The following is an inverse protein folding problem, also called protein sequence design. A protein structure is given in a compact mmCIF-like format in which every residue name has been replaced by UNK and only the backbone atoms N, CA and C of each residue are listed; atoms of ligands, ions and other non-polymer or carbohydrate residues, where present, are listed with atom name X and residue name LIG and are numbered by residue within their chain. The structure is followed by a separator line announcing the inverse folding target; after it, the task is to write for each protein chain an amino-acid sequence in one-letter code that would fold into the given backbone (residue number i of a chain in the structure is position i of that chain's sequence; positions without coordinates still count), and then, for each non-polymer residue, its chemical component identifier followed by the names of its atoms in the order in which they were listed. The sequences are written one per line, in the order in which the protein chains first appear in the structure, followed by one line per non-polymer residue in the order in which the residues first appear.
data_IF_485778865073
#
_entry.id   IF_485778865073
#
_cell.length_a   1.000
_cell.length_b   1.000
_cell.length_c   1.000
_cell.angle_alpha   90.00
_cell.angle_beta   90.00
_cell.angle_gamma   90.00
#
_symmetry.space_group_name_H-M   'P 1'
#
loop_
_entity.id
_entity.type
_entity.pdbx_description
1 polymer ?
#
# COMPACT_ATOMS: atom_id res chain seq x y z
N UNK A 1 2.70 7.19 -25.68
CA UNK A 1 3.85 5.83 -25.22
C UNK A 1 2.90 5.41 -24.32
N UNK A 2 3.72 4.01 -24.37
CA UNK A 2 4.02 2.91 -23.57
C UNK A 2 4.54 3.75 -21.89
N UNK A 3 3.61 3.64 -21.24
CA UNK A 3 4.58 4.60 -20.08
C UNK A 3 5.15 3.49 -19.52
N UNK A 4 6.36 3.17 -19.26
CA UNK A 4 7.40 2.68 -18.82
C UNK A 4 7.25 2.62 -17.54
N UNK A 5 6.07 2.28 -16.80
CA UNK A 5 5.85 2.22 -15.23
C UNK A 5 6.41 0.50 -14.47
N UNK A 6 7.26 0.87 -13.71
CA UNK A 6 8.03 -0.07 -13.19
C UNK A 6 7.01 -0.39 -11.59
N UNK A 7 6.29 -1.21 -11.51
CA UNK A 7 5.93 -1.67 -10.52
C UNK A 7 6.69 -3.18 -9.81
N UNK A 8 6.73 -3.39 -8.45
CA UNK A 8 6.60 -4.84 -7.40
C UNK A 8 5.29 -4.42 -7.10
N UNK A 9 4.85 -5.89 -7.14
CA UNK A 9 3.23 -5.89 -6.36
C UNK A 9 3.09 -7.13 -5.84
N UNK A 10 3.47 -7.30 -4.54
CA UNK A 10 2.72 -8.31 -3.33
C UNK A 10 1.26 -8.43 -3.63
N UNK A 11 0.72 -10.03 -3.64
CA UNK A 11 -0.79 -9.99 -3.41
C UNK A 11 -0.61 -10.83 -2.41
N UNK A 12 -1.89 -10.34 -1.95
CA UNK A 12 -2.75 -10.68 -0.45
C UNK A 12 -3.58 -11.73 -0.45
N UNK A 13 -3.68 -12.72 0.35
CA UNK A 13 -4.99 -13.57 0.41
C UNK A 13 -6.11 -13.27 1.07
N UNK A 14 -7.22 -13.84 1.21
CA UNK A 14 -8.18 -13.43 1.40
C UNK A 14 -8.20 -13.39 3.46
N UNK A 15 -7.22 -13.90 3.90
CA UNK A 15 -7.47 -14.28 5.26
C UNK A 15 -6.05 -13.78 5.83
N UNK A 16 -4.86 -12.59 5.21
CA UNK A 16 -4.36 -12.29 5.91
C UNK A 16 -4.43 -11.03 6.03
N UNK A 17 -4.00 -10.65 8.05
CA UNK A 17 -4.39 -9.62 8.15
C UNK A 17 -3.48 -7.63 7.80
N UNK A 18 -4.05 -7.06 7.35
CA UNK A 18 -3.86 -5.70 6.45
C UNK A 18 -2.51 -5.44 7.10
N UNK A 19 -2.56 -5.17 8.85
CA UNK A 19 -1.13 -4.82 9.27
C UNK A 19 -0.13 -5.44 9.45
N UNK A 20 0.02 -7.40 9.10
CA UNK A 20 0.94 -8.39 9.19
C UNK A 20 1.55 -7.88 8.05
N UNK A 21 0.32 -8.06 6.90
CA UNK A 21 1.02 -8.29 5.58
C UNK A 21 1.70 -6.48 4.92
N UNK A 22 1.30 -5.65 5.68
CA UNK A 22 1.46 -4.45 5.19
C UNK A 22 2.86 -4.75 5.88
N UNK A 23 3.22 -5.10 7.19
CA UNK A 23 4.35 -4.78 7.69
C UNK A 23 5.65 -5.09 7.12
N UNK A 24 5.05 -6.82 6.81
CA UNK A 24 6.23 -7.27 5.83
C UNK A 24 6.39 -6.98 4.43
N UNK A 25 5.58 -6.04 3.98
CA UNK A 25 6.11 -5.30 2.76
C UNK A 25 6.76 -4.03 2.87
N UNK A 26 6.64 -3.13 4.47
CA UNK A 26 7.04 -2.48 4.44
C UNK A 26 8.96 -3.08 5.23
N UNK A 27 9.09 -4.10 5.60
CA UNK A 27 9.58 -4.77 6.53
C UNK A 27 11.22 -4.95 5.16
N UNK A 28 10.64 -5.09 3.95
CA UNK A 28 11.00 -5.26 2.85
C UNK A 28 11.60 -4.11 2.01
N UNK A 29 10.91 -3.27 2.03
CA UNK A 29 11.74 -2.20 1.69
C UNK A 29 12.51 -1.10 2.38
N UNK A 30 11.82 -0.79 3.84
CA UNK A 30 12.98 0.31 4.71
C UNK A 30 14.23 -0.50 4.80
N UNK A 31 14.84 -1.38 4.22
CA UNK A 31 16.43 -1.44 4.11
C UNK A 31 17.35 -0.71 2.83
N UNK A 32 16.43 -0.54 2.18
CA UNK A 32 16.35 0.01 0.90
C UNK A 32 16.14 2.03 0.48
N UNK A 33 15.13 2.36 1.71
CA UNK A 33 14.86 3.73 2.19
C UNK A 33 15.58 4.45 1.39
N UNK A 34 17.08 4.73 1.35
CA UNK A 34 17.95 6.21 0.86
C UNK A 34 17.81 5.84 -0.51
N UNK A 35 17.68 4.43 -1.08
CA UNK A 35 17.90 3.85 -2.56
C UNK A 35 16.27 4.72 -2.98
N UNK A 36 14.81 4.25 -2.33
CA UNK A 36 13.74 4.42 -2.91
C UNK A 36 13.30 6.54 -2.50
N UNK A 37 14.11 7.00 -1.45
CA UNK A 37 14.16 8.60 -2.13
C UNK A 37 15.06 8.83 -3.01
N UNK A 38 15.65 8.36 -3.18
CA UNK A 38 16.69 8.97 -4.63
C UNK A 38 15.76 8.20 -6.03
N UNK A 39 14.73 7.50 -6.12
CA UNK A 39 14.25 7.38 -6.80
C UNK A 39 13.31 8.10 -7.05
N UNK A 40 12.52 8.20 -6.08
CA UNK A 40 11.73 9.77 -5.95
C UNK A 40 11.74 10.89 -6.12
N UNK A 41 12.76 11.23 -5.77
CA UNK A 41 13.52 12.58 -6.63
C UNK A 41 13.69 13.35 -8.02
N UNK A 42 13.67 11.86 -8.67
CA UNK A 42 13.55 11.60 -10.03
C UNK A 42 12.47 11.63 -10.74
N UNK A 43 11.50 10.05 -10.20
CA UNK A 43 10.32 10.05 -10.58
C UNK A 43 8.79 9.71 -9.43
N UNK A 44 7.79 8.98 -10.16
CA UNK A 44 6.69 9.51 -9.43
C UNK A 44 6.79 8.50 -8.67
N UNK A 45 7.42 8.12 -7.59
CA UNK A 45 7.22 6.76 -6.47
C UNK A 45 6.53 6.83 -5.09
N UNK A 46 5.72 5.57 -5.67
CA UNK A 46 4.63 5.89 -4.49
C UNK A 46 4.34 4.52 -4.24
N UNK A 47 3.67 3.98 -3.13
CA UNK A 47 3.03 2.67 -2.62
C UNK A 47 1.49 2.32 -2.68
N UNK A 48 1.12 1.61 -3.52
CA UNK A 48 -0.57 1.93 -3.99
C UNK A 48 -1.50 0.46 -2.90
N UNK A 49 -1.81 1.06 -2.58
CA UNK A 49 -2.88 -0.03 -1.79
C UNK A 49 -3.80 0.16 -2.27
N UNK A 50 -4.64 -1.01 -3.09
CA UNK A 50 -6.00 -1.03 -3.54
C UNK A 50 -6.58 -1.77 -2.79
N UNK A 51 -8.17 -1.46 -2.81
CA UNK A 51 -9.20 -2.59 -1.49
C UNK A 51 -10.42 -2.23 -2.50
N UNK A 52 -10.89 -3.74 -2.92
CA UNK A 52 -12.08 -3.83 -3.41
C UNK A 52 -13.37 -4.26 -2.64
N UNK A 53 -14.46 -3.96 -2.44
CA UNK A 53 -15.32 -4.64 -1.69
C UNK A 53 -16.71 -4.72 -2.04
N UNK A 54 -17.24 -5.91 -2.13
CA UNK A 54 -18.91 -5.69 -2.55
C UNK A 54 -19.64 -4.92 -1.62
N UNK A 55 -19.38 -4.86 -0.32
CA UNK A 55 -19.92 -4.50 1.05
C UNK A 55 -20.13 -3.09 0.92
N UNK A 56 -21.02 -2.41 1.32
CA UNK A 56 -21.71 -1.22 0.92
C UNK A 56 -20.59 -0.37 2.47
N UNK A 57 -20.08 -0.95 3.48
CA UNK A 57 -18.88 0.03 4.32
C UNK A 57 -17.89 -0.97 4.54
N UNK A 58 -17.00 -0.26 4.14
CA UNK A 58 -15.33 -0.69 4.07
C UNK A 58 -14.76 0.05 5.13
N UNK A 59 -13.58 -0.41 6.07
CA UNK A 59 -12.81 0.40 6.28
C UNK A 59 -11.54 -0.45 6.92
N UNK A 60 -10.49 -0.06 7.11
CA UNK A 60 -8.98 -0.72 7.55
C UNK A 60 -8.69 0.50 8.51
N UNK A 61 -7.68 -0.55 9.67
CA UNK A 61 -7.16 0.68 10.62
C UNK A 61 -5.37 0.07 10.40
N UNK A 62 -4.39 1.50 10.68
CA UNK A 62 -2.96 0.98 10.33
C UNK A 62 -2.51 0.87 11.57
N UNK A 63 -1.68 0.16 11.90
CA UNK A 63 -1.17 0.57 13.73
C UNK A 63 -0.18 1.88 13.37
N UNK A 64 0.79 2.02 14.49
CA UNK A 64 1.34 2.78 14.72
C UNK A 64 2.68 2.80 14.11
N UNK A 65 3.04 1.39 14.34
CA UNK A 65 4.22 1.26 13.58
C UNK A 65 4.29 1.34 12.14
N UNK A 66 3.22 0.78 11.46
CA UNK A 66 3.17 0.64 10.08
C UNK A 66 2.99 1.91 9.50
N UNK A 67 2.22 2.99 10.33
CA UNK A 67 2.13 4.92 10.13
C UNK A 67 3.65 5.23 9.76
N UNK A 68 4.62 4.76 11.56
CA UNK A 68 5.92 4.84 10.93
C UNK A 68 6.98 4.35 10.14
N UNK A 69 6.54 3.03 9.97
CA UNK A 69 7.53 2.77 9.16
C UNK A 69 6.81 3.50 7.02
N UNK A 70 5.71 4.20 7.08
CA UNK A 70 5.67 4.58 6.30
C UNK A 70 6.16 5.95 6.06
N UNK A 71 6.00 6.56 7.06
CA UNK A 71 6.72 8.00 7.05
C UNK A 71 8.42 7.78 7.14
N UNK A 72 8.77 6.68 7.54
CA UNK A 72 10.33 6.65 7.15
C UNK A 72 10.49 6.60 5.75
N UNK A 73 9.76 5.99 4.97
CA UNK A 73 10.39 5.57 3.59
C UNK A 73 9.84 6.94 2.88
N UNK A 74 9.22 8.03 3.29
CA UNK A 74 9.44 9.78 2.99
C UNK A 74 8.88 9.09 1.42
N UNK A 75 7.67 8.80 0.66
CA UNK A 75 7.08 8.74 -0.38
C UNK A 75 5.63 8.77 -0.59
N UNK A 76 4.88 8.82 -1.37
CA UNK A 76 3.69 9.19 -1.17
C UNK A 76 2.90 7.51 -0.70
N UNK A 77 1.81 7.33 -0.43
CA UNK A 77 0.90 6.59 0.17
C UNK A 77 -0.61 6.82 -0.56
N UNK A 78 -0.67 5.88 -1.55
CA UNK A 78 -1.81 5.52 -2.02
C UNK A 78 -3.35 5.21 -1.70
N UNK A 79 -4.01 5.43 -1.46
CA UNK A 79 -5.10 3.99 -0.63
C UNK A 79 -6.40 4.78 -1.84
N UNK A 80 -6.74 2.95 -2.53
CA UNK A 80 -7.78 3.61 -2.94
C UNK A 80 -9.24 2.19 -3.12
N UNK A 81 -10.22 2.80 -2.55
CA UNK A 81 -11.05 2.08 -2.14
C UNK A 81 -12.35 2.14 -2.87
N UNK A 82 -12.67 0.86 -4.01
CA UNK A 82 -13.72 0.45 -4.33
C UNK A 82 -14.84 -0.10 -3.43
N UNK A 83 -16.04 0.07 -3.05
CA UNK A 83 -16.93 -0.39 -2.89
C UNK A 83 -18.22 -0.19 -4.05
N UNK A 84 -19.15 -1.83 -4.05
CA UNK A 84 -20.03 -1.84 -4.83
C UNK A 84 -21.51 -1.68 -4.23
N UNK A 85 -21.37 -1.37 -3.24
CA UNK A 85 -22.88 -0.90 -2.16
C UNK A 85 -23.76 -2.33 -1.54
N UNK A 86 -23.15 -3.35 -1.57
CA UNK A 86 -24.29 -4.02 -1.45
C UNK A 86 -24.29 -4.09 0.13
N UNK A 87 -25.33 -4.49 0.69
CA UNK A 87 -25.89 -4.60 2.13
C UNK A 87 -25.55 -6.07 2.18
N UNK A 88 -25.16 -6.69 3.07
CA UNK A 88 -25.35 -7.61 3.94
C UNK A 88 -26.63 -8.25 4.04
N UNK A 89 -27.35 -9.16 3.80
CA UNK A 89 -28.87 -9.92 4.06
C UNK A 89 -28.27 -10.29 5.10
#
# INVERSE_FOLDING_TARGET
MKDSYWSYQMKFKNNEELNQVLGEFLDTLLPYKAFISEIAEIYDAYIYFGLSSNLGQLGFELHPETLQALADLNIRFEVHIISYGEVEN
#
